data_IF_112030131833
#
_entry.id   IF_112030131833
#
_cell.length_a   1.000
_cell.length_b   1.000
_cell.length_c   1.000
_cell.angle_alpha   90.00
_cell.angle_beta   90.00
_cell.angle_gamma   90.00
#
_symmetry.space_group_name_H-M   'P 1'
#
loop_
_entity.id
_entity.type
_entity.pdbx_description
1 polymer ?
#
# COMPACT_ATOMS: atom_id res chain seq x y z
N UNK A 1 -74.30 -63.16 2.84
CA UNK A 1 -73.04 -64.02 2.36
C UNK A 1 -71.73 -62.53 1.59
N UNK A 2 -71.21 -61.90 3.27
CA UNK A 2 -70.37 -62.08 3.76
C UNK A 2 -68.81 -61.80 3.42
N UNK A 3 -68.11 -61.09 4.25
CA UNK A 3 -66.52 -60.76 3.87
C UNK A 3 -65.67 -59.86 2.26
N UNK A 4 -65.06 -59.57 2.89
CA UNK A 4 -64.55 -58.35 3.65
C UNK A 4 -63.04 -58.27 3.17
N UNK A 5 -62.36 -56.82 3.51
CA UNK A 5 -61.03 -56.09 3.15
C UNK A 5 -60.69 -56.24 2.12
N UNK A 6 -59.83 -55.06 2.16
CA UNK A 6 -59.55 -53.60 2.59
C UNK A 6 -58.72 -52.16 1.74
N UNK A 7 -58.29 -51.37 2.12
CA UNK A 7 -58.35 -50.15 1.14
C UNK A 7 -56.80 -49.52 1.21
N UNK A 8 -56.79 -49.11 -0.14
CA UNK A 8 -55.66 -48.30 -0.48
C UNK A 8 -55.95 -47.65 -1.52
N UNK A 9 -55.98 -46.14 -1.28
CA UNK A 9 -56.50 -44.80 -2.09
C UNK A 9 -55.24 -44.05 -2.98
N UNK A 10 -55.39 -43.28 -4.16
CA UNK A 10 -54.19 -43.06 -5.21
C UNK A 10 -53.27 -42.29 -5.10
N UNK A 11 -52.43 -42.70 -5.55
CA UNK A 11 -51.38 -41.24 -5.49
C UNK A 11 -51.52 -41.19 -7.42
N UNK A 12 -52.20 -39.76 -7.36
CA UNK A 12 -52.67 -39.05 -8.93
C UNK A 12 -51.24 -38.19 -9.39
N UNK A 13 -50.91 -38.87 -10.60
CA UNK A 13 -50.15 -38.15 -11.03
C UNK A 13 -50.32 -36.77 -11.86
N UNK A 14 -48.85 -35.83 -11.83
CA UNK A 14 -49.09 -34.05 -12.06
C UNK A 14 -47.86 -33.92 -11.59
N UNK A 15 -47.36 -32.59 -12.34
CA UNK A 15 -46.31 -32.84 -13.54
C UNK A 15 -45.57 -32.30 -13.86
N UNK A 16 -44.39 -31.83 -14.72
CA UNK A 16 -43.02 -31.46 -14.97
C UNK A 16 -42.78 -30.24 -14.21
N UNK A 17 -41.77 -30.60 -13.33
CA UNK A 17 -41.33 -29.41 -12.63
C UNK A 17 -40.22 -28.63 -13.51
N UNK A 18 -40.05 -27.45 -13.79
CA UNK A 18 -39.33 -26.28 -14.54
C UNK A 18 -38.29 -26.30 -13.95
N UNK A 19 -37.19 -26.57 -14.45
CA UNK A 19 -35.43 -26.31 -13.95
C UNK A 19 -35.15 -25.15 -14.33
N UNK A 20 -35.50 -23.88 -13.19
CA UNK A 20 -34.92 -23.16 -13.48
C UNK A 20 -33.38 -22.86 -14.21
N UNK A 21 -33.06 -22.30 -15.11
CA UNK A 21 -32.03 -22.07 -16.03
C UNK A 21 -31.36 -21.08 -15.17
N UNK A 22 -29.92 -21.27 -14.69
CA UNK A 22 -29.45 -20.88 -13.96
C UNK A 22 -28.50 -19.34 -15.19
N UNK A 23 -27.98 -18.63 -15.38
CA UNK A 23 -27.77 -17.79 -16.61
C UNK A 23 -26.02 -18.43 -16.54
N UNK A 24 -26.27 -18.63 -17.80
CA UNK A 24 -25.18 -19.15 -18.61
C UNK A 24 -24.07 -18.08 -19.01
N UNK A 25 -22.80 -18.87 -18.18
CA UNK A 25 -21.40 -18.00 -18.60
C UNK A 25 -21.29 -18.01 -19.49
N UNK A 26 -21.32 -16.71 -20.11
CA UNK A 26 -20.22 -15.91 -21.18
C UNK A 26 -19.03 -16.80 -21.51
N UNK A 27 -18.76 -17.61 -22.64
CA UNK A 27 -17.38 -18.38 -23.17
C UNK A 27 -16.45 -17.62 -22.62
N UNK A 28 -15.82 -17.94 -21.96
CA UNK A 28 -14.09 -17.42 -21.34
C UNK A 28 -13.33 -17.44 -22.69
N UNK A 29 -13.68 -17.79 -24.03
CA UNK A 29 -13.06 -18.03 -25.03
C UNK A 29 -12.69 -16.77 -25.74
N UNK A 30 -13.23 -14.92 -25.18
CA UNK A 30 -13.06 -13.75 -25.48
C UNK A 30 -12.39 -12.88 -25.02
N UNK A 31 -11.84 -13.38 -23.62
CA UNK A 31 -11.18 -12.07 -22.88
C UNK A 31 -9.34 -12.47 -23.25
N UNK A 32 -8.98 -13.79 -23.64
CA UNK A 32 -7.62 -13.69 -24.09
C UNK A 32 -7.21 -13.74 -25.76
N UNK A 33 -6.05 -13.48 -25.54
CA UNK A 33 -5.98 -13.49 -27.30
C UNK A 33 -5.51 -14.91 -28.07
N UNK A 34 -4.60 -15.79 -27.22
CA UNK A 34 -4.35 -16.96 -27.55
C UNK A 34 -4.55 -18.07 -26.32
N UNK A 35 -4.31 -19.33 -26.25
CA UNK A 35 -4.18 -20.26 -25.60
C UNK A 35 -2.98 -20.09 -24.08
N UNK A 36 -2.01 -19.70 -25.07
CA UNK A 36 -0.57 -19.35 -24.49
C UNK A 36 -1.22 -18.27 -23.52
N UNK A 37 -1.93 -17.03 -23.76
CA UNK A 37 -2.14 -16.14 -22.79
C UNK A 37 -3.02 -16.04 -21.78
N UNK A 38 -4.05 -17.53 -21.65
CA UNK A 38 -5.08 -18.05 -21.03
C UNK A 38 -4.45 -18.72 -19.86
N UNK A 39 -3.52 -19.41 -20.25
CA UNK A 39 -2.16 -20.35 -19.14
C UNK A 39 -1.65 -19.62 -18.54
N UNK A 40 -1.03 -18.45 -19.19
CA UNK A 40 0.42 -17.86 -18.60
C UNK A 40 -0.26 -16.66 -17.59
N UNK A 41 -1.46 -16.87 -17.65
CA UNK A 41 -2.50 -15.79 -16.79
C UNK A 41 -2.68 -16.85 -15.84
N UNK A 42 -3.23 -17.96 -16.05
CA UNK A 42 -3.10 -18.54 -15.23
C UNK A 42 -2.50 -19.25 -13.83
N UNK A 43 -1.49 -19.35 -14.55
CA UNK A 43 -0.20 -19.61 -13.65
C UNK A 43 0.12 -18.48 -12.78
N UNK A 44 0.44 -16.83 -13.20
CA UNK A 44 0.03 -16.33 -12.30
C UNK A 44 -0.87 -15.77 -11.38
N UNK A 45 -1.87 -15.99 -12.00
CA UNK A 45 -3.09 -15.99 -10.45
C UNK A 45 -3.09 -17.47 -9.57
N UNK A 46 -2.48 -18.58 -9.77
CA UNK A 46 -1.96 -19.16 -9.15
C UNK A 46 -0.77 -18.95 -8.11
N UNK A 47 0.40 -18.79 -8.40
CA UNK A 47 1.27 -18.18 -7.63
C UNK A 47 0.40 -16.49 -6.61
N UNK A 48 -0.02 -15.65 -7.60
CA UNK A 48 -0.97 -14.78 -6.67
C UNK A 48 -1.41 -15.46 -5.73
N UNK A 49 -2.52 -16.42 -5.90
CA UNK A 49 -3.06 -16.95 -4.73
C UNK A 49 -2.06 -18.05 -3.34
N UNK A 50 -0.98 -18.72 -3.88
CA UNK A 50 0.16 -18.98 -3.38
C UNK A 50 0.36 -18.33 -2.65
N UNK A 51 0.80 -16.51 -2.46
CA UNK A 51 1.82 -15.65 -1.84
C UNK A 51 0.57 -15.64 -1.38
N UNK A 52 -0.81 -14.97 -1.65
CA UNK A 52 -1.77 -14.70 -0.77
C UNK A 52 -2.06 -15.63 0.48
N UNK A 53 -1.92 -16.76 0.18
CA UNK A 53 -2.87 -17.65 1.51
C UNK A 53 -1.50 -17.99 2.53
N UNK A 54 -1.18 -16.83 3.25
CA UNK A 54 -0.80 -16.77 4.57
C UNK A 54 -1.97 -17.76 5.48
N UNK A 55 -0.93 -18.47 5.99
CA UNK A 55 -1.66 -19.04 7.52
C UNK A 55 -3.41 -19.08 7.42
N UNK A 56 -4.11 -19.39 6.58
CA UNK A 56 -5.77 -19.42 6.49
C UNK A 56 -6.04 -20.32 7.91
N UNK A 57 -6.09 -19.23 8.75
CA UNK A 57 -6.68 -19.88 10.45
C UNK A 57 -7.94 -20.52 9.99
N UNK A 58 -8.27 -22.36 9.84
CA UNK A 58 -9.07 -22.91 9.89
C UNK A 58 -8.85 -24.38 9.91
N UNK A 59 -7.95 -24.43 9.05
CA UNK A 59 -7.68 -26.10 8.48
C UNK A 59 -5.89 -26.41 8.54
N UNK A 60 -4.91 -25.66 8.90
CA UNK A 60 -4.02 -26.16 9.42
C UNK A 60 -3.85 -26.08 11.02
N UNK A 61 -4.67 -25.52 11.96
CA UNK A 61 -4.23 -25.32 13.21
C UNK A 61 -4.63 -26.50 13.42
N UNK A 62 -4.94 -27.72 13.06
CA UNK A 62 -5.26 -29.18 13.36
C UNK A 62 -4.38 -30.16 12.94
N UNK A 63 -2.73 -29.63 12.91
CA UNK A 63 -2.02 -30.47 12.06
C UNK A 63 -0.73 -30.27 11.93
N UNK A 64 -0.36 -28.87 11.71
CA UNK A 64 0.93 -28.70 11.35
C UNK A 64 2.16 -28.18 12.69
N UNK A 65 3.23 -28.89 13.03
CA UNK A 65 4.38 -28.70 13.62
C UNK A 65 5.17 -27.54 12.95
N UNK A 66 6.20 -26.70 13.42
CA UNK A 66 7.10 -25.72 13.37
C UNK A 66 7.63 -26.11 12.00
N UNK A 67 7.72 -27.25 11.77
CA UNK A 67 8.13 -27.89 10.07
C UNK A 67 7.76 -27.99 8.70
N UNK A 68 6.17 -27.59 8.96
CA UNK A 68 5.13 -27.28 8.21
C UNK A 68 5.20 -25.86 8.35
N UNK A 69 5.10 -25.05 8.76
CA UNK A 69 5.02 -23.69 9.33
C UNK A 69 6.16 -23.08 8.30
N UNK A 70 7.61 -23.55 8.39
CA UNK A 70 8.76 -23.17 7.66
C UNK A 70 8.80 -23.61 6.12
N UNK A 71 7.95 -24.74 5.45
CA UNK A 71 7.79 -25.69 4.42
C UNK A 71 6.71 -23.95 3.63
N UNK A 72 5.83 -23.75 3.97
CA UNK A 72 4.72 -22.52 3.56
C UNK A 72 5.24 -21.30 3.72
N UNK A 73 6.36 -20.85 4.52
CA UNK A 73 6.79 -19.69 4.30
C UNK A 73 7.71 -20.01 2.87
N UNK A 74 8.66 -20.84 3.19
CA UNK A 74 9.54 -21.45 1.17
C UNK A 74 8.78 -20.83 0.57
N UNK A 75 7.76 -22.06 0.41
CA UNK A 75 6.35 -21.80 -0.33
C UNK A 75 6.01 -20.28 -0.97
N UNK A 76 5.71 -19.59 -0.20
CA UNK A 76 6.02 -17.87 -0.16
C UNK A 76 6.70 -17.65 -1.15
N UNK A 77 7.98 -17.28 -0.37
CA UNK A 77 8.95 -16.87 -1.05
C UNK A 77 9.40 -17.27 -2.53
N UNK A 78 9.50 -18.67 -2.63
CA UNK A 78 9.71 -19.00 -4.04
C UNK A 78 8.30 -18.56 -4.87
N UNK A 79 7.36 -18.36 -4.67
CA UNK A 79 6.05 -17.50 -5.08
C UNK A 79 6.43 -16.20 -5.53
N UNK A 80 6.74 -15.95 -4.42
CA UNK A 80 6.96 -14.44 -4.83
C UNK A 80 8.00 -13.82 -6.00
N UNK A 81 9.29 -14.89 -5.35
CA UNK A 81 10.10 -14.50 -5.87
C UNK A 81 10.19 -14.78 -8.12
N UNK A 82 8.89 -16.16 -8.15
CA UNK A 82 8.46 -16.66 -9.29
C UNK A 82 7.34 -15.35 -9.71
N UNK A 83 6.71 -14.49 -9.66
CA UNK A 83 6.28 -13.64 -9.97
C UNK A 83 7.08 -12.30 -9.90
N UNK A 84 7.85 -11.60 -9.56
CA UNK A 84 8.71 -11.23 -9.41
C UNK A 84 9.36 -10.98 -11.06
N UNK A 85 10.30 -12.11 -11.30
CA UNK A 85 10.64 -12.94 -12.41
C UNK A 85 9.50 -12.52 -13.84
N UNK A 86 8.05 -13.26 -13.11
CA UNK A 86 7.32 -13.09 -14.57
C UNK A 86 6.79 -11.40 -14.75
N UNK A 87 7.04 -10.58 -13.74
CA UNK A 87 7.06 -8.84 -14.06
C UNK A 87 8.49 -8.52 -14.86
N UNK A 88 8.91 -8.57 -14.34
CA UNK A 88 10.90 -8.25 -15.17
C UNK A 88 10.59 -8.53 -16.77
N UNK A 89 10.72 -10.21 -16.59
CA UNK A 89 10.30 -10.19 -18.10
C UNK A 89 9.21 -10.85 -18.86
N UNK A 90 8.33 -10.17 -18.21
CA UNK A 90 7.14 -10.47 -19.27
C UNK A 90 7.21 -9.64 -20.60
N UNK A 91 7.03 -10.26 -21.44
CA UNK A 91 6.95 -9.58 -23.08
C UNK A 91 5.71 -9.20 -22.91
N UNK A 92 5.76 -7.68 -24.00
CA UNK A 92 5.12 -6.53 -24.63
C UNK A 92 3.73 -6.86 -24.66
N UNK A 93 3.04 -8.29 -25.40
CA UNK A 93 1.63 -8.77 -25.70
C UNK A 93 1.00 -8.71 -24.21
N UNK A 94 2.18 -9.62 -23.54
CA UNK A 94 1.81 -10.03 -22.07
C UNK A 94 1.08 -8.87 -21.36
N UNK A 95 2.49 -7.64 -20.80
CA UNK A 95 2.61 -6.36 -20.43
C UNK A 95 1.20 -5.61 -20.85
N UNK A 96 0.72 -5.67 -21.73
CA UNK A 96 -0.75 -4.68 -22.58
C UNK A 96 -1.45 -5.43 -22.39
N UNK A 97 -1.69 -7.37 -22.01
CA UNK A 97 -2.83 -7.42 -21.77
C UNK A 97 -3.91 -7.00 -20.77
N UNK A 98 -5.46 -6.72 -20.86
CA UNK A 98 -6.06 -6.28 -20.19
C UNK A 98 -6.65 -7.00 -18.87
N UNK A 99 -6.58 -8.25 -19.28
CA UNK A 99 -6.93 -9.16 -17.95
C UNK A 99 -5.44 -9.56 -17.21
N UNK A 100 -4.30 -9.43 -18.02
CA UNK A 100 -2.98 -9.29 -16.93
C UNK A 100 -2.97 -8.10 -16.20
N UNK A 101 -3.13 -6.88 -16.30
CA UNK A 101 -3.32 -5.89 -15.90
C UNK A 101 -4.11 -5.37 -15.03
N UNK A 102 -5.41 -5.97 -14.98
CA UNK A 102 -6.38 -6.42 -14.04
C UNK A 102 -5.98 -7.38 -13.00
N UNK A 103 -5.33 -8.45 -13.33
CA UNK A 103 -4.66 -9.33 -12.75
C UNK A 103 -3.72 -8.54 -11.58
N UNK A 104 -2.63 -7.81 -12.12
CA UNK A 104 -2.14 -6.99 -10.97
C UNK A 104 -2.45 -6.28 -10.54
N UNK A 105 -3.78 -5.50 -10.65
CA UNK A 105 -4.52 -4.24 -10.00
C UNK A 105 -5.10 -4.84 -8.96
N UNK A 106 -5.64 -6.45 -8.78
CA UNK A 106 -6.59 -6.90 -8.10
C UNK A 106 -5.84 -7.83 -7.20
N UNK A 107 -5.48 -8.94 -7.64
CA UNK A 107 -4.53 -10.62 -7.31
C UNK A 107 -3.30 -9.87 -6.60
N UNK A 108 -2.24 -9.59 -7.41
CA UNK A 108 -1.25 -9.22 -6.96
C UNK A 108 -1.01 -7.96 -6.23
N UNK A 109 -1.77 -6.74 -6.26
CA UNK A 109 -1.92 -5.93 -4.97
C UNK A 109 -2.57 -6.19 -3.89
N UNK A 110 -4.14 -7.08 -4.09
CA UNK A 110 -4.16 -7.50 -2.48
C UNK A 110 -3.17 -8.47 -1.51
N UNK A 111 -1.92 -9.22 -2.70
CA UNK A 111 -1.45 -10.72 -2.11
C UNK A 111 -0.35 -9.35 -1.42
N UNK A 112 0.34 -8.43 -2.26
CA UNK A 112 1.24 -7.49 -2.11
C UNK A 112 0.82 -7.00 -0.67
N UNK A 113 -0.50 -6.09 -0.32
CA UNK A 113 -0.45 -6.04 1.16
C UNK A 113 -0.55 -6.57 2.26
N UNK A 114 -1.07 -8.03 2.39
CA UNK A 114 -0.85 -8.86 3.06
C UNK A 114 0.37 -8.97 3.09
N UNK A 115 1.50 -9.36 2.50
CA UNK A 115 2.97 -9.66 2.04
C UNK A 115 3.94 -8.92 2.61
N UNK A 116 3.66 -7.21 3.24
CA UNK A 116 4.11 -6.05 3.76
C UNK A 116 3.93 -6.13 5.25
N UNK A 117 2.66 -6.51 5.72
CA UNK A 117 2.12 -7.08 7.09
C UNK A 117 2.72 -8.45 8.05
N UNK A 118 3.26 -9.28 6.64
CA UNK A 118 3.90 -10.62 7.67
C UNK A 118 5.18 -10.50 8.28
N UNK A 119 5.02 -10.66 9.37
CA UNK A 119 5.95 -11.11 10.33
C UNK A 119 7.08 -11.65 9.85
N UNK A 120 7.67 -12.21 9.10
CA UNK A 120 9.12 -12.45 8.18
C UNK A 120 9.07 -11.40 7.05
N UNK A 121 10.83 -10.91 8.07
CA UNK A 121 11.19 -9.76 6.71
C UNK A 121 11.27 -10.03 4.90
N UNK A 122 11.68 -11.72 5.07
CA UNK A 122 11.81 -11.62 3.57
C UNK A 122 11.09 -11.42 2.94
N UNK A 123 9.72 -11.91 3.80
CA UNK A 123 8.78 -11.95 3.10
C UNK A 123 8.49 -10.07 2.04
N UNK A 124 8.33 -9.96 3.35
CA UNK A 124 8.15 -7.78 3.50
C UNK A 124 8.92 -7.46 2.24
N UNK A 125 10.90 -7.83 2.45
CA UNK A 125 11.72 -7.67 1.05
C UNK A 125 10.86 -8.08 -0.33
N UNK A 126 10.44 -9.06 -0.69
CA UNK A 126 10.15 -9.53 -1.78
C UNK A 126 8.76 -8.96 -2.39
N UNK A 127 7.94 -8.36 -1.39
CA UNK A 127 6.87 -7.49 -1.74
C UNK A 127 7.14 -6.39 -1.82
N UNK A 128 8.37 -5.71 -1.08
CA UNK A 128 8.60 -4.28 -1.75
C UNK A 128 9.61 -4.07 -3.05
N UNK A 129 10.23 -5.60 -3.11
CA UNK A 129 10.92 -5.38 -4.80
C UNK A 129 10.21 -5.75 -5.57
N UNK A 130 9.07 -6.20 -5.36
CA UNK A 130 7.64 -6.28 -6.66
C UNK A 130 7.16 -5.23 -6.54
N UNK A 131 6.90 -4.58 -5.50
CA UNK A 131 6.08 -3.14 -5.43
C UNK A 131 7.00 -2.13 -6.26
N UNK A 132 8.22 -1.87 -6.23
CA UNK A 132 9.48 -1.11 -6.31
C UNK A 132 9.55 -1.44 -8.56
N UNK A 133 9.40 -2.58 -8.49
CA UNK A 133 9.07 -3.18 -10.06
C UNK A 133 8.32 -2.57 -10.86
N UNK A 134 6.88 -2.46 -10.17
CA UNK A 134 5.67 -2.07 -10.56
C UNK A 134 5.80 -0.77 -11.24
N UNK A 135 6.14 0.14 -10.13
CA UNK A 135 6.46 1.84 -9.89
C UNK A 135 7.51 1.78 -11.03
N UNK A 136 8.45 1.06 -10.97
CA UNK A 136 9.88 1.35 -12.38
C UNK A 136 9.30 0.81 -13.26
N UNK A 137 8.53 0.49 -13.49
CA UNK A 137 7.95 -0.26 -15.23
C UNK A 137 6.96 0.64 -15.82
N UNK A 138 7.65 1.55 -16.93
CA UNK A 138 6.95 2.04 -17.65
C UNK A 138 6.03 1.63 -18.65
N UNK A 139 5.67 0.56 -18.78
CA UNK A 139 4.27 -0.15 -19.10
C UNK A 139 3.70 -0.43 -17.86
N UNK A 140 3.97 -0.72 -16.99
CA UNK A 140 2.89 -0.93 -15.39
C UNK A 140 2.21 0.40 -14.92
N UNK A 141 3.50 1.68 -14.89
CA UNK A 141 3.10 2.36 -13.74
C UNK A 141 1.80 3.22 -14.27
N UNK A 142 1.84 3.96 -15.32
CA UNK A 142 0.68 4.25 -15.78
C UNK A 142 -0.71 3.41 -15.60
N UNK A 143 -0.56 2.27 -15.57
CA UNK A 143 -1.94 1.37 -15.24
C UNK A 143 -2.27 1.61 -13.49
N UNK A 144 -1.47 2.04 -12.96
CA UNK A 144 -1.31 1.66 -11.46
C UNK A 144 -1.61 2.49 -10.58
N UNK A 145 -1.63 3.68 -11.02
CA UNK A 145 -1.77 5.23 -10.41
C UNK A 145 -2.60 5.29 -9.13
N UNK A 146 -3.90 4.42 -9.07
CA UNK A 146 -4.51 4.49 -8.18
C UNK A 146 -4.07 3.11 -6.88
N UNK A 147 -3.56 2.32 -7.57
CA UNK A 147 -2.83 1.54 -6.54
C UNK A 147 -1.75 1.94 -5.85
N UNK A 148 -1.00 2.54 -6.30
CA UNK A 148 0.37 3.06 -6.03
C UNK A 148 0.40 4.14 -5.11
N UNK A 149 -0.40 5.04 -5.24
CA UNK A 149 -1.63 6.29 -4.27
C UNK A 149 -1.50 5.59 -3.21
N UNK A 150 -2.74 5.09 -2.98
CA UNK A 150 -3.04 3.51 -1.49
C UNK A 150 -1.78 2.97 -0.95
N UNK A 151 -0.83 2.02 -2.12
CA UNK A 151 0.40 2.06 -1.50
C UNK A 151 1.01 3.01 -0.19
N UNK A 152 1.50 4.40 -1.26
CA UNK A 152 2.61 5.12 -0.60
C UNK A 152 1.93 5.99 0.38
N UNK A 153 0.38 6.87 0.30
CA UNK A 153 0.06 7.04 0.89
C UNK A 153 -0.99 6.23 2.65
N UNK A 154 -1.52 5.11 2.22
CA UNK A 154 -2.06 4.72 2.89
C UNK A 154 -1.52 3.42 3.61
N UNK A 155 -0.95 3.20 3.25
CA UNK A 155 0.31 1.88 3.40
C UNK A 155 2.04 2.62 4.07
N UNK A 156 2.59 2.45 3.29
CA UNK A 156 3.77 3.38 3.35
C UNK A 156 4.22 4.31 4.49
N UNK A 157 3.56 5.37 4.36
CA UNK A 157 3.59 6.63 5.33
C UNK A 157 2.40 6.19 6.74
N UNK A 158 1.73 5.05 6.73
CA UNK A 158 0.74 4.73 7.45
C UNK A 158 2.04 3.94 8.36
N UNK A 159 2.31 3.15 7.88
CA UNK A 159 3.39 2.50 8.62
C UNK A 159 4.99 3.36 9.13
N UNK A 160 5.10 3.99 7.93
CA UNK A 160 6.28 5.01 9.15
C UNK A 160 5.50 5.72 10.26
N UNK A 161 5.05 6.12 10.26
CA UNK A 161 4.51 7.26 11.43
C UNK A 161 3.67 6.22 12.86
N UNK A 162 3.48 5.08 12.37
CA UNK A 162 2.63 4.39 13.17
C UNK A 162 3.92 4.10 14.22
N UNK A 163 3.54 4.22 15.54
CA UNK A 163 4.83 3.36 16.71
C UNK A 163 4.07 1.66 16.92
N UNK A 164 3.39 1.04 15.97
CA UNK A 164 3.68 -0.43 16.28
C UNK A 164 4.54 -1.08 14.92
N UNK A 165 5.12 0.23 14.16
CA UNK A 165 5.77 -0.30 13.29
C UNK A 165 7.39 -0.99 13.80
N UNK A 166 7.72 -2.13 13.39
CA UNK A 166 9.05 -2.72 13.57
C UNK A 166 9.98 -1.61 12.61
N UNK A 167 10.98 -1.83 13.27
CA UNK A 167 12.24 -0.88 12.89
C UNK A 167 12.33 -1.92 11.17
N UNK A 168 13.31 -3.02 11.24
CA UNK A 168 13.39 -3.38 10.21
C UNK A 168 12.53 -2.80 8.94
N UNK A 169 10.96 -2.72 8.75
CA UNK A 169 10.22 -2.51 8.58
C UNK A 169 10.15 -1.10 7.93
N UNK A 170 10.15 -0.14 9.24
CA UNK A 170 10.34 1.05 8.96
C UNK A 170 12.07 1.49 7.77
N UNK A 171 12.90 0.97 8.20
CA UNK A 171 14.03 0.88 7.57
C UNK A 171 13.93 0.31 6.17
N UNK A 172 13.40 -0.69 5.69
CA UNK A 172 12.89 -1.35 4.21
C UNK A 172 12.30 -0.44 3.62
N UNK A 173 11.13 0.13 4.00
CA UNK A 173 9.81 1.56 3.83
C UNK A 173 10.97 2.62 3.35
N UNK A 174 11.79 3.07 3.93
CA UNK A 174 12.66 4.31 3.81
C UNK A 174 13.44 3.87 2.26
N UNK A 175 14.49 2.55 2.38
CA UNK A 175 15.16 2.30 1.31
C UNK A 175 14.59 2.05 0.48
N UNK A 176 12.95 2.16 0.24
CA UNK A 176 12.33 1.99 -1.35
C UNK A 176 11.65 3.05 -1.66
N UNK A 177 11.62 4.18 -0.35
CA UNK A 177 11.73 5.43 -0.98
C UNK A 177 12.93 6.28 -1.43
N UNK A 178 13.92 5.74 -0.79
CA UNK A 178 15.40 6.32 -1.48
C UNK A 178 16.03 5.76 -2.86
N UNK A 179 15.45 4.58 -3.35
CA UNK A 179 15.52 3.65 -4.32
C UNK A 179 14.77 4.45 -5.69
N UNK A 180 13.25 4.44 -5.27
CA UNK A 180 12.66 4.82 -6.05
C UNK A 180 12.92 6.71 -6.39
N UNK A 181 13.29 7.73 -5.33
CA UNK A 181 13.73 9.16 -5.38
C UNK A 181 14.92 8.70 -6.76
N UNK A 182 16.21 7.84 -6.60
CA UNK A 182 17.20 8.10 -7.30
C UNK A 182 17.10 7.63 -8.77
N UNK A 183 15.72 6.60 -9.34
CA UNK A 183 15.35 6.46 -10.04
C UNK A 183 14.23 8.06 -10.86
N UNK A 184 15.52 8.49 -11.68
CA UNK A 184 14.97 10.43 -12.15
C UNK A 184 14.06 10.12 -12.63
N UNK A 185 13.84 9.25 -14.13
CA UNK A 185 12.88 9.22 -14.63
C UNK A 185 11.67 8.60 -14.11
N UNK A 186 11.51 7.66 -13.09
CA UNK A 186 10.21 7.29 -12.91
C UNK A 186 10.08 7.97 -11.47
N UNK A 187 10.60 9.06 -11.16
CA UNK A 187 10.77 10.03 -9.76
C UNK A 187 9.85 10.78 -10.54
N UNK A 188 10.26 11.30 -11.64
CA UNK A 188 9.86 12.95 -11.85
C UNK A 188 8.66 12.60 -12.69
N UNK A 189 8.32 11.35 -13.42
CA UNK A 189 7.20 11.06 -14.14
C UNK A 189 6.22 10.89 -12.79
N UNK A 190 6.10 10.13 -11.58
CA UNK A 190 5.38 10.22 -10.60
C UNK A 190 5.08 11.60 -9.64
N UNK A 191 6.14 12.53 -9.33
CA UNK A 191 5.49 14.05 -9.50
C UNK A 191 4.63 14.74 -10.52
N UNK A 192 5.01 14.38 -11.72
CA UNK A 192 4.19 14.55 -12.48
C UNK A 192 2.55 14.02 -12.83
N UNK A 193 2.29 13.33 -12.31
CA UNK A 193 1.49 11.89 -12.33
C UNK A 193 0.64 12.40 -11.20
N UNK A 194 0.97 13.02 -10.08
CA UNK A 194 0.18 13.29 -8.47
C UNK A 194 -0.07 14.44 -8.24
N UNK A 195 1.29 15.51 -8.19
CA UNK A 195 1.52 16.68 -7.61
C UNK A 195 0.96 17.67 -8.38
N UNK A 196 1.57 17.24 -9.90
CA UNK A 196 1.01 18.45 -11.38
C UNK A 196 -0.18 18.31 -11.45
N UNK A 197 -1.30 17.63 -10.73
CA UNK A 197 -2.74 17.68 -11.47
C UNK A 197 -3.62 18.13 -10.33
N UNK A 198 -4.38 18.65 -10.73
CA UNK A 198 -5.60 19.91 -10.02
C UNK A 198 -6.42 18.51 -9.63
N UNK A 199 -6.67 18.91 -8.85
CA UNK A 199 -7.55 17.96 -7.77
C UNK A 199 -7.01 16.91 -6.87
N UNK A 200 -6.19 16.08 -7.17
CA UNK A 200 -4.94 15.23 -7.10
C UNK A 200 -4.87 15.57 -5.57
N UNK A 201 -4.17 14.74 -4.57
CA UNK A 201 -3.26 15.02 -3.43
C UNK A 201 -1.60 14.75 -3.64
N UNK A 202 -1.15 15.85 -3.32
CA UNK A 202 0.05 16.00 -3.81
C UNK A 202 0.89 15.01 -2.36
N UNK A 203 1.34 13.36 -3.66
CA UNK A 203 2.20 12.14 -2.75
C UNK A 203 3.91 13.04 -2.33
N UNK A 204 4.31 13.25 -3.43
CA UNK A 204 5.62 13.45 -3.49
C UNK A 204 5.79 14.54 -2.08
N UNK A 205 5.28 15.54 -1.98
CA UNK A 205 5.00 16.58 -0.88
C UNK A 205 4.91 16.06 -0.03
N UNK A 206 4.14 14.89 0.30
CA UNK A 206 3.78 13.77 1.86
C UNK A 206 4.71 13.44 1.82
N UNK A 207 5.55 12.58 1.25
CA UNK A 207 6.73 11.60 1.55
C UNK A 207 7.90 12.36 1.66
N UNK A 208 8.07 13.75 1.01
CA UNK A 208 8.99 14.84 1.76
C UNK A 208 8.81 15.02 3.03
N UNK A 209 7.49 15.84 3.41
CA UNK A 209 7.42 15.87 4.90
C UNK A 209 7.38 14.66 5.67
N UNK A 210 6.93 13.67 5.34
CA UNK A 210 6.78 12.71 6.34
C UNK A 210 8.74 12.31 6.63
N UNK A 211 9.08 12.51 5.57
CA UNK A 211 10.93 11.92 5.45
C UNK A 211 11.70 13.16 6.47
N UNK A 212 11.15 14.47 6.57
CA UNK A 212 11.42 15.17 7.07
C UNK A 212 11.46 15.60 8.88
N UNK A 213 10.01 15.02 8.90
CA UNK A 213 10.02 14.77 10.21
C UNK A 213 10.38 13.38 10.59
N UNK A 214 10.42 12.44 10.48
CA UNK A 214 11.28 11.31 10.44
C UNK A 214 13.01 12.18 10.49
N UNK A 215 13.61 12.47 9.93
CA UNK A 215 15.20 12.70 10.01
C UNK A 215 15.22 14.15 10.94
N UNK A 216 14.75 15.01 11.60
CA UNK A 216 14.30 15.77 12.52
C UNK A 216 13.98 15.37 14.21
N UNK A 217 13.78 14.11 13.73
CA UNK A 217 13.33 13.23 15.63
C UNK A 217 12.55 14.15 16.12
N UNK A 218 11.36 14.40 14.98
CA UNK A 218 10.27 15.32 15.65
C UNK A 218 8.94 14.06 15.77
N UNK A 219 9.57 13.29 15.31
CA UNK A 219 8.47 11.86 15.85
C UNK A 219 8.29 11.59 17.25
N UNK A 220 6.85 11.74 17.65
CA UNK A 220 6.27 11.57 18.62
C UNK A 220 7.51 10.72 19.71
N UNK A 221 7.38 10.84 21.30
CA UNK A 221 8.16 10.13 22.13
C UNK A 221 7.21 8.78 21.98
N UNK A 222 6.35 8.61 21.08
CA UNK A 222 5.46 7.55 20.73
C UNK A 222 5.97 7.17 19.28
N UNK A 223 6.58 7.53 18.62
CA UNK A 223 7.57 6.58 17.24
C UNK A 223 8.65 6.26 17.72
N UNK A 224 9.41 7.17 19.10
CA UNK A 224 10.19 6.12 19.53
C UNK A 224 10.52 5.03 20.19
N UNK A 225 9.16 5.19 20.61
CA UNK A 225 8.72 3.67 21.56
C UNK A 225 9.19 2.48 21.18
N UNK A 226 9.11 2.51 19.61
CA UNK A 226 9.95 0.96 19.09
C UNK A 226 11.15 1.11 18.73
N UNK A 227 11.83 1.89 18.75
CA UNK A 227 13.14 1.95 18.49
C UNK A 227 13.88 1.59 19.98
N UNK A 228 14.30 0.63 20.12
CA UNK A 228 14.92 -0.18 21.52
C UNK A 228 16.16 0.39 21.54
N UNK A 229 16.93 1.11 20.84
CA UNK A 229 18.35 1.67 21.22
C UNK A 229 18.35 3.14 20.64
N UNK A 230 19.10 3.90 21.10
CA UNK A 230 19.71 5.06 20.39
C UNK A 230 20.46 5.02 18.97
N UNK A 231 20.71 3.92 18.37
CA UNK A 231 21.40 3.29 17.37
C UNK A 231 20.32 3.19 16.05
N UNK A 232 19.42 2.15 16.75
CA UNK A 232 17.89 2.35 15.85
C UNK A 232 17.90 3.36 15.59
N UNK A 233 17.25 4.33 16.48
CA UNK A 233 16.77 5.67 16.16
C UNK A 233 17.83 5.96 14.88
N UNK A 234 19.40 6.79 15.60
CA UNK A 234 19.60 7.31 14.25
C UNK A 234 20.14 6.77 12.94
N UNK A 235 19.56 5.12 12.68
CA UNK A 235 19.70 4.61 11.67
C UNK A 235 18.58 5.21 10.64
N UNK A 236 16.98 5.01 11.85
CA UNK A 236 16.24 5.97 11.15
C UNK A 236 16.14 6.89 10.49
N UNK A 237 16.47 8.06 11.16
CA UNK A 237 16.68 9.28 10.87
C UNK A 237 17.74 9.50 9.47
N UNK A 238 18.98 8.98 9.91
CA UNK A 238 19.79 8.84 9.02
C UNK A 238 19.56 8.64 7.11
N UNK A 239 18.84 7.33 7.32
CA UNK A 239 17.99 6.70 6.19
C UNK A 239 16.91 7.64 5.50
N UNK A 240 16.43 8.10 6.25
CA UNK A 240 15.36 9.30 5.74
C UNK A 240 16.12 10.45 5.35
N UNK A 241 16.96 11.07 5.59
CA UNK A 241 17.97 11.99 5.29
C UNK A 241 18.47 11.66 3.80
N UNK A 242 18.85 10.49 3.99
CA UNK A 242 19.74 10.29 2.52
C UNK A 242 18.59 9.84 1.14
N UNK A 243 16.90 9.43 1.88
CA UNK A 243 16.20 9.45 0.70
C UNK A 243 15.55 11.08 0.39
N UNK A 244 15.82 11.74 1.34
CA UNK A 244 15.54 13.41 0.99
C UNK A 244 17.20 13.89 0.34
N UNK A 245 17.65 13.39 0.51
CA UNK A 245 19.11 13.81 -0.57
C UNK A 245 19.04 13.20 -1.91
N UNK A 246 18.34 12.11 -2.11
CA UNK A 246 18.04 11.46 -3.35
C UNK A 246 16.86 11.89 -4.14
N UNK A 247 16.37 12.32 -3.39
CA UNK A 247 14.95 13.03 -3.97
C UNK A 247 14.71 14.46 -4.44
N UNK A 248 15.95 15.45 -3.60
CA UNK A 248 16.55 16.77 -4.12
C UNK A 248 17.75 16.35 -5.50
N UNK A 249 19.01 15.25 -5.86
CA UNK A 249 19.92 15.15 -6.54
C UNK A 249 18.94 14.71 -7.94
N UNK A 250 17.80 14.12 -7.44
CA UNK A 250 16.65 13.62 -8.41
C UNK A 250 16.31 15.13 -9.41
N UNK A 251 15.83 16.28 -8.62
CA UNK A 251 15.20 17.39 -8.92
C UNK A 251 16.50 17.83 -9.83
N UNK A 252 17.63 17.88 -9.21
CA UNK A 252 18.18 19.11 -9.71
C UNK A 252 18.77 18.33 -10.67
N UNK A 253 18.76 17.16 -11.03
CA UNK A 253 19.66 16.10 -12.37
C UNK A 253 18.45 16.58 -13.46
N UNK A 254 17.31 16.34 -13.25
CA UNK A 254 16.37 16.84 -14.64
C UNK A 254 16.25 17.90 -14.43
N UNK A 255 16.42 19.18 -13.55
CA UNK A 255 16.14 20.16 -14.14
C UNK A 255 17.92 20.90 -14.78
N UNK A 256 19.13 20.19 -14.57
CA UNK A 256 20.44 20.21 -15.06
C UNK A 256 20.35 19.97 -16.81
N UNK A 257 19.89 18.44 -16.84
CA UNK A 257 19.15 17.86 -18.10
C UNK A 257 18.11 18.64 -18.77
N UNK A 258 17.53 19.64 -18.62
CA UNK A 258 16.46 20.68 -19.11
C UNK A 258 17.10 21.66 -19.52
N UNK A 259 18.17 22.42 -18.77
CA UNK A 259 19.18 23.46 -19.14
C UNK A 259 20.02 23.42 -19.69
N UNK A 260 20.20 22.08 -20.15
CA UNK A 260 21.48 21.51 -20.83
C UNK A 260 23.00 22.26 -20.03
N UNK A 261 22.74 22.03 -19.15
CA UNK A 261 23.84 22.33 -18.18
C UNK A 261 25.17 20.79 -17.71
N UNK A 262 26.57 21.26 -17.89
CA UNK A 262 27.07 20.00 -17.85
C UNK A 262 26.56 19.11 -16.14
N UNK A 263 26.71 18.11 -16.00
CA UNK A 263 26.53 17.09 -14.42
C UNK A 263 27.90 17.55 -14.20
N UNK A 264 27.86 18.73 -13.09
CA UNK A 264 28.16 19.07 -12.29
C UNK A 264 28.24 18.34 -10.75
N UNK A 265 27.31 17.07 -10.74
CA UNK A 265 26.65 16.22 -10.12
C UNK A 265 27.62 15.52 -9.91
N UNK A 266 28.58 14.84 -10.25
CA UNK A 266 29.76 13.73 -10.31
C UNK A 266 30.56 14.00 -9.43
N UNK A 267 31.24 15.50 -9.30
CA UNK A 267 31.90 16.04 -8.39
C UNK A 267 31.52 16.92 -7.06
N UNK A 268 30.20 16.74 -7.07
CA UNK A 268 29.62 17.49 -6.03
C UNK A 268 28.91 16.39 -4.63
N UNK A 269 28.56 14.90 -5.54
CA UNK A 269 28.46 14.20 -5.05
C UNK A 269 29.28 13.22 -3.81
N UNK A 270 30.36 13.43 -4.96
CA UNK A 270 32.04 13.08 -4.22
C UNK A 270 31.81 14.32 -2.92
N UNK A 271 31.88 15.27 -3.31
CA UNK A 271 32.05 16.20 -2.57
C UNK A 271 31.21 15.97 -1.17
N UNK A 272 30.04 15.87 -1.27
CA UNK A 272 29.03 15.54 0.11
C UNK A 272 29.25 14.12 0.68
N UNK A 273 29.66 13.24 -0.12
CA UNK A 273 29.66 12.14 0.82
C UNK A 273 31.11 12.34 1.53
N UNK A 274 32.25 12.81 0.97
CA UNK A 274 33.31 13.35 1.67
C UNK A 274 33.07 14.09 3.16
N UNK A 275 31.96 15.13 2.89
CA UNK A 275 31.43 15.88 4.25
C UNK A 275 30.71 15.16 4.93
N UNK A 276 30.08 14.19 4.80
CA UNK A 276 29.52 13.46 5.53
C UNK A 276 30.47 12.61 6.55
N UNK A 277 31.45 11.98 6.17
CA UNK A 277 32.27 10.42 6.24
C UNK A 277 32.84 11.67 7.01
N UNK A 278 32.89 13.05 6.66
CA UNK A 278 33.91 14.13 7.94
C UNK A 278 33.32 14.41 9.11
N UNK A 279 32.18 14.34 9.02
CA UNK A 279 30.90 15.28 10.29
C UNK A 279 30.72 13.39 10.84
N UNK A 280 31.08 11.98 10.49
CA UNK A 280 30.69 11.08 11.07
C UNK A 280 32.25 10.93 12.17
N UNK A 281 33.55 11.11 11.81
CA UNK A 281 34.77 11.05 12.02
C UNK A 281 34.99 11.57 13.42
N UNK A 282 33.76 12.82 13.47
CA UNK A 282 34.07 14.10 14.62
C UNK A 282 33.29 13.45 16.30
N UNK A 283 32.18 12.30 15.97
CA UNK A 283 31.78 11.76 17.25
C UNK A 283 32.56 10.64 17.70
N UNK A 284 33.82 11.01 18.19
CA UNK A 284 34.55 10.04 18.56
C UNK A 284 35.41 10.56 19.72
N UNK A 285 35.23 11.33 21.12
CA UNK A 285 35.47 10.91 22.23
C UNK A 285 35.05 10.13 23.39
N UNK A 286 35.57 9.42 24.44
CA UNK A 286 35.42 9.14 25.59
C UNK A 286 34.82 9.69 26.81
N UNK A 287 33.70 8.85 27.33
CA UNK A 287 33.60 9.28 28.44
C UNK A 287 34.20 9.84 30.18
N UNK A 288 33.87 11.10 30.54
CA UNK A 288 33.93 10.79 32.18
C UNK A 288 33.06 11.69 32.72
N UNK A 289 32.65 11.60 34.38
CA UNK A 289 31.75 12.40 34.92
C UNK A 289 32.20 14.38 35.08
N UNK A 290 31.25 15.26 35.37
CA UNK A 290 31.34 15.98 36.32
C UNK A 290 30.26 16.60 36.61
N UNK A 291 29.16 16.63 37.99
CA UNK A 291 28.20 17.38 38.40
C UNK A 291 27.74 18.68 38.75
N UNK A 292 27.10 19.61 38.12
CA UNK A 292 26.82 20.83 39.03
C UNK A 292 25.13 20.84 38.53
N UNK A 293 24.58 21.07 39.56
CA UNK A 293 23.16 21.68 39.64
C UNK A 293 22.67 22.96 38.82
N UNK A 294 21.68 23.49 38.12
CA UNK A 294 21.10 24.48 38.44
C UNK A 294 19.40 24.34 38.27
N UNK A 295 18.45 24.89 38.94
CA UNK A 295 17.15 24.96 39.12
C UNK A 295 16.17 25.71 38.20
N UNK A 296 15.44 25.47 37.99
CA UNK A 296 14.01 26.51 37.64
C UNK A 296 13.94 26.83 35.97
N UNK A 297 12.51 26.98 35.60
CA UNK A 297 11.04 26.85 36.08
C UNK A 297 10.16 26.26 35.31
N UNK A 298 9.14 26.19 35.65
CA UNK A 298 7.51 26.49 35.34
C UNK A 298 7.29 27.39 33.48
N UNK A 299 6.07 27.11 33.01
CA UNK A 299 4.74 27.24 32.47
C UNK A 299 4.46 26.93 31.54
N UNK A 300 3.31 26.51 31.76
CA UNK A 300 2.53 25.73 30.61
C UNK A 300 1.35 27.61 29.99
N UNK A 301 0.26 26.96 28.81
CA UNK A 301 -0.01 27.50 28.99
C UNK A 301 -0.63 29.38 27.66
N UNK A 302 -0.78 29.28 26.54
CA UNK A 302 -1.38 30.53 25.60
C UNK A 302 -1.31 30.42 24.27
N UNK A 303 -2.26 30.23 23.12
CA UNK A 303 -3.50 30.36 23.20
C UNK A 303 -4.15 29.79 22.10
N UNK A 304 -5.57 29.31 22.03
CA UNK A 304 -6.31 29.38 21.02
C UNK A 304 -7.22 30.31 20.68
N UNK A 305 -7.21 30.81 19.52
CA UNK A 305 -8.85 31.42 19.04
C UNK A 305 -8.37 32.57 18.16
N UNK A 306 -8.58 32.35 16.89
CA UNK A 306 -9.45 33.47 16.10
C UNK A 306 -9.29 32.98 14.70
N UNK A 307 -10.41 32.79 13.82
CA UNK A 307 -12.00 33.44 13.94
C UNK A 307 -12.58 32.50 12.57
N UNK A 308 -13.70 32.55 13.68
CA UNK A 308 -15.02 32.01 12.17
C UNK A 308 -15.52 32.96 11.55
N UNK A 309 -15.54 32.95 10.37
CA UNK A 309 -16.96 33.88 9.87
C UNK A 309 -17.04 33.26 8.20
N UNK A 310 -18.10 32.61 8.14
CA UNK A 310 -19.41 32.33 6.90
C UNK A 310 -19.70 33.69 6.57
N UNK A 311 -20.67 33.93 5.25
CA UNK A 311 -20.48 33.34 3.78
C UNK A 311 -20.90 34.27 3.19
N UNK A 312 -20.66 34.46 2.03
CA UNK A 312 -21.14 35.01 0.43
C UNK A 312 -21.31 33.95 -0.41
N UNK A 313 -22.94 33.97 -0.84
CA UNK A 313 -23.45 33.17 -1.99
C UNK A 313 -22.85 33.95 -3.56
N UNK A 314 -23.04 32.43 -4.27
CA UNK A 314 -23.84 33.33 -5.75
C UNK A 314 -24.39 31.56 -6.01
N UNK A 315 -25.73 31.88 -6.14
CA UNK A 315 -26.30 30.60 -7.41
C UNK A 315 -25.96 31.28 -8.72
N UNK A 316 -26.16 30.51 -9.49
CA UNK A 316 -27.34 29.38 -10.00
C UNK A 316 -26.94 28.66 -11.60
N UNK A 317 -26.84 27.64 -12.34
CA UNK A 317 -26.67 26.83 -13.38
C UNK A 317 -27.05 25.30 -13.41
N UNK A 318 -28.25 25.04 -13.47
CA UNK A 318 -28.55 23.73 -14.41
C UNK A 318 -28.70 23.20 -15.45
N UNK A 319 -28.00 22.35 -15.59
CA UNK A 319 -28.42 21.15 -17.03
C UNK A 319 -28.23 19.57 -16.65
N UNK A 320 -28.92 19.17 -16.35
CA UNK A 320 -29.45 17.75 -16.42
C UNK A 320 -28.45 17.08 -17.75
N UNK A 321 -28.06 15.64 -17.65
CA UNK A 321 -28.09 14.94 -18.26
C UNK A 321 -27.52 13.45 -18.00
N UNK A 322 -28.51 12.98 -17.56
CA UNK A 322 -28.67 11.78 -17.10
C UNK A 322 -28.82 10.74 -18.25
N UNK A 323 -28.02 9.72 -18.55
CA UNK A 323 -27.89 8.21 -18.76
C UNK A 323 -26.95 7.11 -19.46
N UNK A 324 -26.86 6.22 -19.34
CA UNK A 324 -25.71 4.92 -19.51
C UNK A 324 -24.18 4.71 -18.30
N UNK A 325 -24.41 5.33 -17.43
CA UNK A 325 -23.49 5.24 -16.03
C UNK A 325 -23.77 3.64 -15.24
N UNK A 326 -24.56 2.58 -16.11
CA UNK A 326 -24.53 1.45 -15.18
C UNK A 326 -23.95 -0.01 -15.16
N UNK A 327 -23.44 -0.07 -16.25
CA UNK A 327 -23.11 -1.40 -16.70
C UNK A 327 -20.78 -1.00 -16.71
N UNK A 328 -20.82 -0.28 -16.44
CA UNK A 328 -18.83 -0.32 -16.00
C UNK A 328 -18.61 -0.50 -14.55
N UNK A 329 -19.69 -0.48 -13.72
CA UNK A 329 -19.23 0.09 -12.37
C UNK A 329 -18.84 -1.23 -11.60
N UNK A 330 -18.96 -2.27 -11.84
CA UNK A 330 -18.49 -3.86 -11.35
C UNK A 330 -16.77 -4.23 -11.03
N UNK A 331 -16.18 -3.47 -11.97
CA UNK A 331 -14.18 -3.91 -12.01
C UNK A 331 -13.75 -2.57 -11.42
N UNK A 332 -14.47 -1.12 -10.92
CA UNK A 332 -13.72 -0.31 -10.24
C UNK A 332 -13.73 -0.39 -9.04
N UNK A 333 -14.31 -1.33 -8.32
CA UNK A 333 -13.88 -2.15 -6.94
C UNK A 333 -12.80 -2.86 -6.31
N UNK A 334 -11.84 -1.93 -7.18
CA UNK A 334 -9.90 -2.65 -6.89
C UNK A 334 -10.12 -1.48 -5.37
N UNK A 335 -9.03 -1.94 -4.66
CA UNK A 335 -8.58 -1.96 -3.50
C UNK A 335 -8.87 -0.12 -2.67
N UNK A 336 -8.69 0.70 -3.81
CA UNK A 336 -9.15 2.01 -3.63
C UNK A 336 -10.73 2.42 -2.46
N UNK A 337 -11.50 1.24 -3.81
CA UNK A 337 -13.25 1.59 -2.74
C UNK A 337 -12.92 0.50 -1.38
N UNK A 338 -12.55 -0.35 -1.46
CA UNK A 338 -12.53 -0.81 -0.14
C UNK A 338 -11.61 -0.15 0.80
N UNK A 339 -10.66 0.43 1.04
CA UNK A 339 -10.28 0.92 2.01
C UNK A 339 -10.86 2.58 2.03
N UNK A 340 -11.41 3.14 0.74
CA UNK A 340 -12.58 4.00 1.14
C UNK A 340 -13.52 3.42 2.33
N UNK A 341 -14.43 2.13 2.30
CA UNK A 341 -15.59 1.57 2.50
C UNK A 341 -14.66 1.46 4.01
N UNK A 342 -13.93 0.66 4.41
CA UNK A 342 -13.17 0.72 5.58
C UNK A 342 -12.89 1.89 6.59
N UNK A 343 -12.55 2.94 5.75
CA UNK A 343 -12.04 4.14 6.08
C UNK A 343 -13.64 4.57 6.97
N UNK A 344 -14.64 4.65 5.94
CA UNK A 344 -15.76 5.44 6.32
C UNK A 344 -16.37 4.53 7.63
N UNK A 345 -16.38 3.26 7.75
CA UNK A 345 -16.57 2.39 8.54
C UNK A 345 -16.17 2.52 10.21
N UNK A 346 -14.93 2.64 9.67
CA UNK A 346 -13.53 3.18 10.82
C UNK A 346 -14.50 4.72 11.34
N UNK A 347 -14.59 5.63 10.83
CA UNK A 347 -15.09 6.51 10.62
C UNK A 347 -16.35 7.01 11.56
N UNK A 348 -17.10 6.00 11.36
CA UNK A 348 -18.61 5.43 11.98
C UNK A 348 -18.83 5.29 13.17
N UNK A 349 -17.52 4.30 13.29
CA UNK A 349 -17.50 3.36 14.56
C UNK A 349 -16.82 4.00 15.99
N UNK A 350 -16.28 5.11 15.35
CA UNK A 350 -15.11 6.47 15.91
C UNK A 350 -16.68 7.08 16.34
N UNK A 351 -17.23 7.56 15.35
CA UNK A 351 -18.41 8.41 15.50
C UNK A 351 -19.43 7.48 16.76
N UNK A 352 -19.89 6.49 16.60
CA UNK A 352 -20.65 5.81 17.39
C UNK A 352 -20.40 5.32 18.93
N UNK A 353 -19.03 5.46 19.13
CA UNK A 353 -18.15 5.29 20.50
C UNK A 353 -18.30 6.56 21.31
N UNK A 354 -18.04 7.12 20.46
CA UNK A 354 -18.27 8.76 21.29
C UNK A 354 -19.79 9.20 21.59
N UNK A 355 -20.76 8.95 20.64
CA UNK A 355 -21.87 8.74 20.67
C UNK A 355 -22.53 8.18 21.92
N UNK A 356 -22.20 6.67 21.87
CA UNK A 356 -22.42 5.76 23.07
C UNK A 356 -22.06 6.41 24.52
N UNK A 357 -20.80 6.55 24.47
CA UNK A 357 -19.93 7.48 26.01
C UNK A 357 -20.94 8.51 26.09
N UNK A 358 -21.12 9.67 25.00
CA UNK A 358 -22.36 10.32 25.69
C UNK A 358 -23.80 10.22 25.99
N UNK A 359 -24.13 9.04 25.83
CA UNK A 359 -25.66 9.11 26.14
C UNK A 359 -26.32 7.35 26.17
N UNK A 360 -25.17 6.73 27.38
CA UNK A 360 -25.75 5.18 27.43
C UNK A 360 -27.11 4.50 27.24
N UNK A 361 -27.98 5.73 27.08
CA UNK A 361 -29.54 4.63 27.34
C UNK A 361 -29.89 4.82 25.54
N UNK A 362 -29.44 5.36 24.69
CA UNK A 362 -30.01 4.99 23.60
C UNK A 362 -28.67 4.02 22.08
N UNK A 363 -29.16 2.92 22.70
CA UNK A 363 -28.46 1.69 21.75
C UNK A 363 -29.52 1.00 21.70
N UNK A 364 -29.87 0.64 20.92
CA UNK A 364 -30.46 -0.06 19.90
C UNK A 364 -30.51 0.70 18.45
#
# INVERSE_FOLDING_TARGET
GDAGSAAAAPAAAAPAAAATAAPAAAPESSVFPSQYHRDAFAVFRALCTISDQGYKSGDAQAASGPAAAAILVESKILSLQLLSDIIENAGEAFRSSRAFLGGIKSQLSDALLRNLLAPQPQVVQMGLRIFLQLVRSASFRPHLSEEIEVFVEEVFLALLDSPTSSFDLRLMLLQVIEALARDGTAFIELFANFDCVDGRQDLVEKVANTLAAIAQGRASASFNATQRTAEEAAAVQHQALTALLAMVHTVRGAVDETLGMPSSAAAEAEAAAAAVEAAAGKSGVTSTAVVEDDEAEDAAAAAAAAAAADPESFADGDSDAESDAATSRAGRASLAGRFEESRKERALLQRAAIKFRMKPKLGI
#
